data_IF_618579038286
#
_entry.id   IF_618579038286
#
_cell.length_a   1.000
_cell.length_b   1.000
_cell.length_c   1.000
_cell.angle_alpha   90.00
_cell.angle_beta   90.00
_cell.angle_gamma   90.00
#
_symmetry.space_group_name_H-M   'P 1'
#
loop_
_entity.id
_entity.type
_entity.pdbx_description
1 polymer ?
#
# COMPACT_ATOMS: atom_id res chain seq x y z
N UNK A 1 -83.45 26.69 -48.47
CA UNK A 1 -83.81 25.87 -49.40
C UNK A 1 -82.53 24.79 -49.36
N UNK A 2 -82.66 23.89 -49.22
CA UNK A 2 -81.16 23.70 -49.20
C UNK A 2 -81.44 21.96 -50.06
N UNK A 3 -80.92 21.65 -51.39
CA UNK A 3 -80.59 20.53 -51.98
C UNK A 3 -79.01 19.53 -51.62
N UNK A 4 -79.77 18.19 -51.77
CA UNK A 4 -78.73 17.28 -51.15
C UNK A 4 -77.67 16.98 -52.38
N UNK A 5 -76.77 17.31 -52.21
CA UNK A 5 -75.36 16.95 -53.21
C UNK A 5 -75.66 15.32 -52.74
N UNK A 6 -75.72 14.60 -53.93
CA UNK A 6 -75.33 13.38 -54.70
C UNK A 6 -73.97 13.35 -55.13
N UNK A 7 -72.98 12.42 -53.87
CA UNK A 7 -71.63 11.89 -54.55
C UNK A 7 -72.03 10.80 -55.42
N UNK A 8 -71.72 11.19 -56.37
CA UNK A 8 -71.57 9.93 -57.59
C UNK A 8 -70.26 8.90 -57.02
N UNK A 9 -70.86 7.48 -56.18
CA UNK A 9 -69.96 6.63 -56.25
C UNK A 9 -69.30 6.05 -57.35
N UNK A 10 -68.19 6.45 -57.55
CA UNK A 10 -67.23 5.33 -58.58
C UNK A 10 -67.04 3.86 -58.42
N UNK A 11 -67.58 3.03 -58.65
CA UNK A 11 -67.00 1.79 -58.59
C UNK A 11 -66.04 1.41 -58.61
N UNK A 12 -64.82 0.70 -57.71
CA UNK A 12 -64.27 0.26 -58.83
C UNK A 12 -63.60 -0.90 -59.45
N UNK A 13 -62.64 -0.78 -60.73
CA UNK A 13 -62.62 -1.44 -61.75
C UNK A 13 -61.85 -2.89 -61.38
N UNK A 14 -62.33 -4.37 -61.60
CA UNK A 14 -61.61 -4.71 -61.55
C UNK A 14 -60.08 -5.25 -61.20
N UNK A 15 -59.76 -4.71 -62.46
CA UNK A 15 -57.97 -4.44 -62.51
C UNK A 15 -57.36 -3.86 -61.37
N UNK A 16 -58.08 -2.34 -60.75
CA UNK A 16 -57.46 -1.46 -59.47
C UNK A 16 -57.81 -2.55 -58.52
N UNK A 17 -58.74 -3.28 -58.43
CA UNK A 17 -58.46 -4.27 -57.47
C UNK A 17 -57.61 -5.67 -57.23
N UNK A 18 -57.43 -5.95 -58.76
CA UNK A 18 -56.37 -6.97 -58.90
C UNK A 18 -54.58 -6.58 -58.37
N UNK A 19 -54.69 -5.06 -59.24
CA UNK A 19 -53.14 -4.34 -58.76
C UNK A 19 -53.09 -4.25 -57.33
N UNK A 20 -53.95 -3.54 -56.50
CA UNK A 20 -54.06 -3.70 -54.76
C UNK A 20 -53.72 -4.45 -54.13
N UNK A 21 -54.35 -5.88 -54.76
CA UNK A 21 -54.23 -7.00 -54.13
C UNK A 21 -52.77 -8.15 -54.73
N UNK A 22 -52.29 -7.76 -55.52
CA UNK A 22 -50.93 -7.82 -55.89
C UNK A 22 -49.67 -6.97 -55.13
N UNK A 23 -49.63 -5.51 -54.75
CA UNK A 23 -49.16 -4.71 -53.80
C UNK A 23 -48.76 -5.64 -52.52
N UNK A 24 -50.45 -5.80 -51.79
CA UNK A 24 -50.67 -6.15 -50.72
C UNK A 24 -50.13 -7.62 -50.46
N UNK A 25 -50.00 -8.23 -51.38
CA UNK A 25 -49.63 -9.57 -51.21
C UNK A 25 -47.84 -9.59 -51.12
N UNK A 26 -47.61 -8.77 -52.23
CA UNK A 26 -45.64 -8.27 -52.31
C UNK A 26 -45.52 -7.31 -50.87
N UNK A 27 -46.44 -6.72 -50.30
CA UNK A 27 -45.59 -5.86 -49.26
C UNK A 27 -46.18 -6.95 -47.96
N UNK A 28 -46.99 -7.54 -47.84
CA UNK A 28 -47.18 -8.22 -47.26
C UNK A 28 -46.20 -9.15 -46.67
N UNK A 29 -45.58 -10.07 -47.77
CA UNK A 29 -44.20 -11.13 -47.99
C UNK A 29 -42.98 -10.60 -47.59
N UNK A 30 -42.73 -9.34 -48.13
CA UNK A 30 -41.68 -8.23 -47.59
C UNK A 30 -41.65 -7.88 -45.89
N UNK A 31 -43.06 -8.04 -45.28
CA UNK A 31 -43.09 -7.58 -44.13
C UNK A 31 -42.92 -9.26 -43.23
N UNK A 32 -43.81 -10.04 -43.64
CA UNK A 32 -43.74 -11.36 -43.04
C UNK A 32 -42.13 -11.98 -42.94
N UNK A 33 -41.44 -11.44 -43.85
CA UNK A 33 -39.62 -12.14 -43.77
C UNK A 33 -38.70 -11.36 -42.82
N UNK A 34 -39.90 -9.73 -42.79
CA UNK A 34 -38.17 -9.27 -41.99
C UNK A 34 -38.62 -8.82 -40.63
N UNK A 35 -39.63 -9.24 -40.12
CA UNK A 35 -40.47 -9.11 -38.86
C UNK A 35 -39.42 -10.33 -38.17
N UNK A 36 -39.04 -11.71 -38.62
CA UNK A 36 -38.31 -12.69 -37.53
C UNK A 36 -36.84 -12.02 -37.51
N UNK A 37 -36.18 -11.20 -38.32
CA UNK A 37 -35.00 -10.66 -38.30
C UNK A 37 -34.71 -9.51 -36.87
N UNK A 38 -36.12 -8.38 -36.98
CA UNK A 38 -36.22 -7.87 -35.93
C UNK A 38 -36.20 -8.19 -34.97
N UNK A 39 -36.73 -9.87 -34.62
CA UNK A 39 -37.19 -10.27 -33.53
C UNK A 39 -35.21 -10.77 -32.70
N UNK A 40 -34.72 -11.53 -33.91
CA UNK A 40 -33.26 -11.71 -33.46
C UNK A 40 -32.08 -10.33 -33.40
N UNK A 41 -32.07 -10.07 -33.70
CA UNK A 41 -31.34 -8.25 -33.69
C UNK A 41 -31.85 -8.37 -31.97
N UNK A 42 -33.03 -7.65 -31.92
CA UNK A 42 -33.48 -7.01 -30.43
C UNK A 42 -32.99 -7.95 -29.30
N UNK A 43 -32.83 -9.49 -29.67
CA UNK A 43 -32.33 -10.29 -28.64
C UNK A 43 -31.14 -10.52 -28.38
N UNK A 44 -30.45 -10.65 -29.36
CA UNK A 44 -28.85 -10.46 -29.39
C UNK A 44 -28.53 -8.96 -28.38
N UNK A 45 -28.92 -8.02 -28.68
CA UNK A 45 -28.51 -6.96 -28.23
C UNK A 45 -28.93 -6.94 -26.72
N UNK A 46 -30.22 -7.68 -26.13
CA UNK A 46 -30.43 -7.77 -25.03
C UNK A 46 -29.65 -9.07 -24.23
N UNK A 47 -29.19 -9.82 -24.96
CA UNK A 47 -28.27 -10.42 -24.61
C UNK A 47 -26.84 -10.23 -24.02
N UNK A 48 -26.69 -9.62 -25.13
CA UNK A 48 -25.27 -8.89 -24.74
C UNK A 48 -25.08 -8.04 -23.40
N UNK A 49 -26.69 -7.09 -23.37
CA UNK A 49 -26.64 -5.98 -22.45
C UNK A 49 -26.48 -6.91 -20.86
N UNK A 50 -27.11 -8.37 -21.17
CA UNK A 50 -27.20 -9.33 -19.82
C UNK A 50 -26.05 -9.84 -19.04
N UNK A 51 -25.31 -10.27 -20.36
CA UNK A 51 -23.80 -10.44 -19.62
C UNK A 51 -22.98 -9.51 -19.35
N UNK A 52 -23.29 -8.34 -19.67
CA UNK A 52 -22.27 -6.91 -19.06
C UNK A 52 -22.71 -7.00 -18.27
N UNK A 53 -23.93 -6.98 -17.70
CA UNK A 53 -24.39 -6.58 -16.43
C UNK A 53 -23.97 -7.86 -15.41
N UNK A 54 -24.07 -8.87 -16.44
CA UNK A 54 -23.53 -10.35 -14.70
C UNK A 54 -22.25 -10.14 -14.36
N UNK A 55 -21.22 -9.37 -15.96
CA UNK A 55 -19.41 -9.83 -15.65
C UNK A 55 -19.57 -8.51 -14.36
N UNK A 56 -20.36 -7.43 -14.54
CA UNK A 56 -19.83 -6.45 -13.57
C UNK A 56 -20.63 -6.97 -12.19
N UNK A 57 -21.40 -8.10 -12.14
CA UNK A 57 -21.93 -8.14 -10.49
C UNK A 57 -20.72 -9.22 -10.14
N UNK A 58 -20.49 -9.97 -11.10
CA UNK A 58 -19.04 -10.41 -10.55
C UNK A 58 -18.02 -10.05 -10.06
N UNK A 59 -17.93 -8.98 -10.66
CA UNK A 59 -16.56 -7.93 -10.31
C UNK A 59 -17.04 -7.27 -9.24
N UNK A 60 -18.33 -6.68 -8.92
CA UNK A 60 -18.84 -6.42 -7.40
C UNK A 60 -18.74 -7.25 -6.17
N UNK A 61 -19.19 -8.99 -6.63
CA UNK A 61 -19.06 -9.84 -5.84
C UNK A 61 -17.59 -10.10 -5.60
N UNK A 62 -16.94 -10.53 -6.84
CA UNK A 62 -15.69 -10.56 -5.79
C UNK A 62 -14.56 -9.53 -5.42
N UNK A 63 -15.32 -8.23 -5.49
CA UNK A 63 -14.80 -6.89 -4.72
C UNK A 63 -15.46 -7.49 -3.14
N UNK A 64 -16.55 -7.66 -3.01
CA UNK A 64 -17.23 -7.33 -1.46
C UNK A 64 -16.76 -8.78 -0.28
N UNK A 65 -16.55 -10.18 -1.70
CA UNK A 65 -16.46 -11.28 -0.86
C UNK A 65 -15.67 -11.90 -0.92
N UNK A 66 -14.05 -10.88 -1.81
CA UNK A 66 -12.60 -12.06 -2.21
C UNK A 66 -12.77 -13.56 -3.10
N UNK A 67 -13.95 -13.43 -3.49
CA UNK A 67 -14.00 -14.50 -4.39
C UNK A 67 -15.04 -14.82 -5.49
N UNK A 68 -15.21 -15.57 -5.98
CA UNK A 68 -16.16 -15.69 -7.51
C UNK A 68 -17.31 -16.66 -6.53
N UNK A 69 -18.46 -16.17 -6.73
CA UNK A 69 -19.81 -16.94 -6.47
C UNK A 69 -19.56 -18.62 -7.24
N UNK A 70 -19.84 -19.41 -6.12
CA UNK A 70 -20.45 -20.97 -6.54
C UNK A 70 -21.35 -20.90 -8.03
N UNK A 71 -21.35 -22.04 -8.45
CA UNK A 71 -22.46 -21.97 -9.40
C UNK A 71 -23.38 -22.76 -8.83
N UNK A 72 -24.71 -21.81 -9.48
CA UNK A 72 -26.11 -23.01 -9.43
C UNK A 72 -26.51 -23.97 -10.18
N UNK A 73 -26.30 -25.57 -9.57
CA UNK A 73 -26.26 -26.63 -10.06
C UNK A 73 -28.09 -26.86 -10.06
N UNK A 74 -28.66 -26.36 -9.00
CA UNK A 74 -30.21 -27.07 -9.26
C UNK A 74 -31.03 -26.08 -9.96
N UNK A 75 -30.40 -24.91 -10.25
CA UNK A 75 -31.71 -23.77 -10.78
C UNK A 75 -32.46 -22.81 -10.10
N UNK A 76 -31.95 -22.94 -8.92
CA UNK A 76 -32.88 -22.19 -7.67
C UNK A 76 -32.68 -20.62 -7.89
N UNK A 77 -31.27 -20.80 -8.50
CA UNK A 77 -30.69 -18.96 -8.85
C UNK A 77 -30.10 -18.65 -7.48
N UNK A 78 -29.40 -19.38 -6.92
CA UNK A 78 -28.41 -19.62 -5.97
C UNK A 78 -27.39 -20.04 -5.69
N UNK A 79 -26.47 -19.59 -5.15
CA UNK A 79 -24.85 -20.38 -5.54
C UNK A 79 -25.05 -22.36 -4.60
N UNK A 80 -24.60 -23.00 -4.88
CA UNK A 80 -24.37 -24.73 -4.21
C UNK A 80 -22.83 -24.61 -4.16
N UNK A 81 -22.67 -24.65 -2.56
CA UNK A 81 -21.21 -24.40 -2.39
C UNK A 81 -20.40 -25.44 -3.13
N UNK A 82 -18.95 -25.03 -3.97
CA UNK A 82 -17.78 -26.24 -4.36
C UNK A 82 -18.35 -26.54 -5.86
N UNK A 83 -19.71 -25.92 -6.59
CA UNK A 83 -20.18 -26.16 -7.32
C UNK A 83 -19.08 -25.07 -8.69
N UNK A 84 -18.29 -25.91 -9.79
CA UNK A 84 -17.68 -24.81 -10.23
C UNK A 84 -18.23 -24.60 -11.93
N UNK A 85 -19.24 -25.17 -12.30
CA UNK A 85 -20.27 -25.02 -12.95
C UNK A 85 -21.76 -25.44 -13.33
N UNK A 86 -22.31 -24.59 -14.23
CA UNK A 86 -23.73 -24.69 -13.95
C UNK A 86 -24.36 -23.56 -14.20
N UNK A 87 -25.84 -22.78 -13.50
CA UNK A 87 -25.99 -21.49 -13.81
C UNK A 87 -25.32 -20.77 -12.88
N UNK A 88 -25.56 -19.35 -13.16
CA UNK A 88 -25.09 -18.11 -12.53
C UNK A 88 -25.91 -18.29 -11.57
N UNK A 89 -25.46 -17.70 -10.16
CA UNK A 89 -26.68 -17.34 -9.13
C UNK A 89 -27.08 -16.35 -9.42
N UNK A 90 -28.32 -15.97 -9.78
CA UNK A 90 -28.86 -14.60 -10.30
C UNK A 90 -29.17 -14.10 -8.77
N UNK A 91 -29.62 -14.37 -8.19
CA UNK A 91 -30.20 -13.90 -6.63
C UNK A 91 -29.22 -13.43 -6.05
N UNK A 92 -27.93 -14.37 -5.75
CA UNK A 92 -27.11 -13.73 -5.25
C UNK A 92 -26.19 -12.66 -5.82
N UNK A 93 -26.44 -12.56 -6.82
CA UNK A 93 -25.76 -10.72 -7.72
C UNK A 93 -26.44 -9.95 -7.83
N UNK A 94 -27.75 -10.37 -7.55
CA UNK A 94 -28.72 -9.24 -7.92
C UNK A 94 -29.15 -8.87 -9.43
N UNK A 95 -29.29 -10.31 -10.46
CA UNK A 95 -29.26 -9.94 -11.44
C UNK A 95 -30.90 -10.13 -11.46
N UNK A 96 -31.76 -10.17 -12.73
CA UNK A 96 -33.31 -10.77 -13.28
C UNK A 96 -33.15 -12.59 -12.53
N UNK A 97 -34.11 -12.62 -12.32
CA UNK A 97 -34.39 -13.87 -11.80
C UNK A 97 -34.74 -14.84 -12.86
N UNK A 98 -34.86 -14.26 -13.78
CA UNK A 98 -35.44 -15.27 -15.38
C UNK A 98 -34.17 -15.20 -15.84
N UNK A 99 -33.06 -14.26 -15.87
CA UNK A 99 -32.04 -14.57 -16.58
C UNK A 99 -31.12 -16.25 -16.17
N UNK A 100 -31.22 -16.72 -17.65
CA UNK A 100 -30.53 -18.12 -17.59
C UNK A 100 -29.08 -17.71 -18.15
N UNK A 101 -27.80 -17.89 -17.19
CA UNK A 101 -26.57 -17.65 -18.46
C UNK A 101 -26.07 -18.77 -17.71
N UNK A 102 -25.06 -19.70 -18.32
CA UNK A 102 -24.60 -20.61 -17.91
C UNK A 102 -23.25 -20.13 -17.91
N UNK A 103 -22.72 -20.58 -16.14
CA UNK A 103 -21.81 -20.19 -15.58
C UNK A 103 -20.85 -21.26 -15.27
N UNK A 104 -19.64 -20.81 -15.49
CA UNK A 104 -17.98 -21.76 -14.69
C UNK A 104 -17.23 -20.88 -14.24
N UNK A 105 -16.49 -21.25 -13.50
CA UNK A 105 -15.48 -20.71 -12.31
C UNK A 105 -14.49 -21.72 -12.35
N UNK A 106 -13.05 -20.99 -12.00
CA UNK A 106 -12.02 -21.75 -11.72
C UNK A 106 -12.18 -21.99 -10.44
N UNK A 107 -12.11 -23.28 -9.42
CA UNK A 107 -12.02 -23.90 -8.36
C UNK A 107 -11.74 -23.02 -7.34
N UNK A 108 -10.32 -22.85 -7.39
CA UNK A 108 -9.45 -22.23 -6.36
C UNK A 108 -10.07 -21.12 -6.14
N UNK A 109 -10.71 -20.14 -6.77
CA UNK A 109 -11.51 -18.67 -6.95
C UNK A 109 -12.84 -18.98 -6.08
N UNK A 110 -13.50 -20.16 -5.90
CA UNK A 110 -14.92 -20.31 -5.45
C UNK A 110 -14.62 -20.14 -3.89
N UNK A 111 -13.61 -19.38 -2.87
CA UNK A 111 -13.63 -19.76 -1.68
C UNK A 111 -12.49 -18.42 -1.58
N UNK A 112 -12.87 -17.70 -0.64
CA UNK A 112 -12.04 -16.16 -0.15
C UNK A 112 -10.85 -16.83 0.53
N UNK A 113 -9.49 -16.38 -0.40
CA UNK A 113 -8.10 -16.38 0.31
C UNK A 113 -7.84 -16.23 1.82
N UNK A 114 -6.95 -17.19 2.19
CA UNK A 114 -6.63 -16.36 3.58
C UNK A 114 -5.88 -15.25 4.03
N UNK A 115 -5.15 -15.07 4.50
CA UNK A 115 -4.08 -14.14 4.96
C UNK A 115 -2.93 -14.80 3.88
N UNK A 116 -2.98 -14.04 3.00
CA UNK A 116 -1.92 -14.63 1.90
C UNK A 116 -0.88 -13.09 1.43
N UNK A 117 -1.37 -11.88 1.86
CA UNK A 117 -0.77 -11.02 1.56
C UNK A 117 -0.37 -10.54 2.90
N UNK A 118 0.74 -10.94 3.45
CA UNK A 118 1.57 -10.13 4.84
C UNK A 118 2.66 -9.44 4.61
N UNK A 119 2.72 -7.72 4.14
CA UNK A 119 3.75 -7.10 4.01
C UNK A 119 4.63 -7.12 5.27
N UNK A 120 6.20 -7.41 5.35
CA UNK A 120 6.97 -7.26 6.44
C UNK A 120 6.96 -5.63 7.31
N UNK A 121 6.09 -5.06 8.00
CA UNK A 121 6.86 -4.02 8.22
C UNK A 121 7.65 -4.10 9.89
N UNK A 122 8.34 -2.94 9.87
CA UNK A 122 9.65 -3.03 10.70
C UNK A 122 9.54 -2.80 11.82
N UNK A 123 10.04 -3.65 13.22
CA UNK A 123 9.85 -3.65 14.70
C UNK A 123 8.86 -4.52 15.04
N UNK A 124 8.51 -5.93 14.30
CA UNK A 124 7.95 -7.14 14.82
C UNK A 124 6.37 -6.83 14.52
N UNK A 125 6.07 -5.46 13.94
CA UNK A 125 4.15 -5.48 13.58
C UNK A 125 3.98 -6.30 12.57
N UNK A 126 2.44 -6.61 12.71
CA UNK A 126 2.10 -8.08 11.37
C UNK A 126 0.87 -6.93 11.28
N UNK A 127 0.70 -6.68 9.57
CA UNK A 127 -0.83 -6.38 9.35
C UNK A 127 -0.97 -7.76 8.96
N UNK A 128 -2.32 -8.39 9.36
CA UNK A 128 -3.04 -9.99 8.83
C UNK A 128 -4.47 -9.73 8.60
N UNK A 129 -4.93 -8.67 7.54
CA UNK A 129 -6.15 -8.44 7.74
C UNK A 129 -6.58 -9.36 6.52
N UNK A 130 -7.57 -10.24 6.09
CA UNK A 130 -7.89 -11.18 5.09
C UNK A 130 -8.88 -9.86 3.99
N UNK A 131 -8.31 -9.48 3.01
CA UNK A 131 -9.13 -8.56 2.71
C UNK A 131 -8.92 -8.50 0.74
N UNK A 132 -8.94 -7.19 -0.08
CA UNK A 132 -8.66 -7.65 -1.58
C UNK A 132 -7.26 -7.82 -2.15
N UNK A 133 -6.49 -7.77 -1.16
CA UNK A 133 -5.24 -7.61 -1.41
C UNK A 133 -4.84 -9.30 -1.83
N UNK A 134 -5.56 -9.99 -0.81
CA UNK A 134 -5.02 -11.57 -0.72
C UNK A 134 -5.47 -11.64 -1.91
N UNK A 135 -7.08 -11.37 -2.61
CA UNK A 135 -7.49 -12.02 -3.58
C UNK A 135 -6.57 -11.70 -4.77
N UNK A 136 -6.14 -10.39 -4.58
CA UNK A 136 -4.53 -10.25 -5.83
C UNK A 136 -3.83 -11.28 -5.85
N UNK A 137 -3.11 -11.31 -4.85
CA UNK A 137 -2.09 -12.06 -4.70
C UNK A 137 -2.52 -13.54 -5.11
N UNK A 138 -3.57 -13.92 -4.69
CA UNK A 138 -4.29 -15.69 -4.89
C UNK A 138 -4.67 -15.23 -6.44
N UNK A 139 -4.99 -14.64 -7.18
CA UNK A 139 -5.53 -14.94 -8.34
C UNK A 139 -4.01 -15.01 -9.48
N UNK A 140 -2.90 -13.83 -9.07
CA UNK A 140 -1.97 -14.10 -9.44
C UNK A 140 -1.01 -15.62 -9.10
N UNK A 141 -1.12 -16.34 -8.27
CA UNK A 141 -0.99 -17.48 -7.92
C UNK A 141 -1.98 -18.44 -8.86
N UNK A 142 -3.36 -18.29 -9.19
CA UNK A 142 -3.98 -19.15 -9.91
C UNK A 142 -3.50 -19.15 -11.15
N UNK A 143 -3.10 -17.68 -11.68
CA UNK A 143 -2.11 -17.30 -13.12
C UNK A 143 -1.03 -18.38 -13.26
N UNK A 144 -0.46 -18.47 -12.44
CA UNK A 144 0.80 -18.82 -12.76
C UNK A 144 1.21 -20.73 -12.37
N UNK A 145 -0.07 -20.97 -11.63
CA UNK A 145 -0.48 -22.53 -11.86
C UNK A 145 -1.32 -22.86 -13.30
N UNK A 146 -1.64 -22.00 -13.66
CA UNK A 146 -2.05 -22.02 -15.72
C UNK A 146 -3.38 -23.47 -15.90
N UNK A 147 -3.86 -23.76 -14.65
CA UNK A 147 -4.91 -24.82 -15.18
C UNK A 147 -5.82 -24.18 -16.28
N UNK A 148 -6.23 -24.64 -17.14
CA UNK A 148 -7.28 -24.38 -17.89
C UNK A 148 -9.14 -24.65 -17.38
N UNK A 149 -10.08 -23.82 -17.87
CA UNK A 149 -11.13 -24.10 -17.39
C UNK A 149 -11.57 -24.58 -18.24
N UNK A 150 -12.76 -26.14 -17.24
CA UNK A 150 -13.07 -27.00 -18.25
C UNK A 150 -14.35 -26.30 -19.66
N UNK A 151 -14.11 -26.80 -20.65
CA UNK A 151 -14.22 -26.68 -22.17
C UNK A 151 -14.11 -25.33 -22.64
N UNK A 152 -12.64 -24.90 -21.69
CA UNK A 152 -12.20 -24.15 -22.54
C UNK A 152 -10.06 -24.22 -22.26
N UNK A 153 -9.30 -24.16 -23.77
CA UNK A 153 -7.69 -24.24 -23.63
C UNK A 153 -7.12 -22.88 -23.04
N UNK A 154 -7.62 -22.63 -22.14
CA UNK A 154 -7.08 -21.10 -21.84
C UNK A 154 -6.99 -20.83 -20.16
N UNK A 155 -6.22 -20.49 -19.54
CA UNK A 155 -6.49 -20.28 -18.33
C UNK A 155 -7.41 -19.39 -17.99
N UNK A 156 -9.05 -19.24 -17.91
CA UNK A 156 -9.56 -18.10 -17.50
C UNK A 156 -10.18 -18.63 -15.56
N UNK A 157 -10.47 -16.90 -15.16
CA UNK A 157 -11.11 -16.69 -13.75
C UNK A 157 -12.55 -17.68 -13.84
N UNK A 158 -13.50 -17.15 -14.79
CA UNK A 158 -15.16 -17.28 -15.18
C UNK A 158 -15.04 -17.75 -16.86
N UNK A 159 -16.14 -18.12 -17.23
CA UNK A 159 -16.97 -17.97 -18.67
C UNK A 159 -18.61 -18.44 -18.20
N UNK A 160 -18.62 -17.29 -18.41
CA UNK A 160 -20.04 -17.14 -19.07
C UNK A 160 -21.10 -17.63 -20.78
N UNK A 161 -21.89 -17.97 -20.55
CA UNK A 161 -22.68 -18.16 -21.78
C UNK A 161 -24.22 -18.35 -21.89
N UNK A 162 -24.55 -17.63 -23.11
CA UNK A 162 -25.95 -17.47 -23.72
C UNK A 162 -26.35 -18.70 -24.76
N UNK A 163 -27.15 -19.83 -24.27
CA UNK A 163 -27.47 -20.42 -25.05
C UNK A 163 -28.93 -20.05 -26.18
N UNK A 164 -28.62 -19.63 -27.50
CA UNK A 164 -29.64 -19.60 -28.26
C UNK A 164 -31.07 -19.69 -27.72
N UNK A 165 -31.08 -21.06 -27.42
CA UNK A 165 -32.39 -22.05 -27.18
C UNK A 165 -32.17 -21.96 -26.02
N UNK A 166 -32.75 -20.77 -25.21
CA UNK A 166 -32.27 -21.30 -23.35
C UNK A 166 -33.51 -22.71 -22.93
N UNK A 167 -34.37 -22.75 -23.23
CA UNK A 167 -35.48 -23.81 -23.15
C UNK A 167 -34.80 -25.54 -23.46
N UNK A 168 -33.69 -25.78 -24.26
CA UNK A 168 -32.72 -26.96 -24.51
C UNK A 168 -32.02 -26.88 -23.76
N UNK A 169 -31.57 -26.12 -22.56
CA UNK A 169 -30.31 -26.73 -21.56
C UNK A 169 -30.85 -27.65 -20.57
N UNK A 170 -30.80 -29.30 -20.89
CA UNK A 170 -31.49 -30.03 -19.99
C UNK A 170 -30.48 -30.48 -18.76
N UNK A 171 -29.36 -30.07 -18.98
CA UNK A 171 -28.00 -30.12 -17.72
C UNK A 171 -27.14 -28.95 -17.65
N UNK A 172 -27.45 -28.46 -17.16
CA UNK A 172 -26.75 -27.06 -16.89
C UNK A 172 -25.49 -26.89 -16.63
N UNK A 173 -24.86 -27.78 -15.72
CA UNK A 173 -23.43 -28.42 -15.10
C UNK A 173 -23.01 -28.80 -16.36
N UNK A 174 -23.25 -30.13 -17.15
CA UNK A 174 -22.84 -29.84 -18.47
C UNK A 174 -22.73 -29.20 -19.42
N UNK A 175 -23.64 -28.48 -19.56
CA UNK A 175 -23.89 -27.46 -20.76
C UNK A 175 -22.75 -25.86 -20.05
N UNK A 176 -22.48 -25.57 -19.24
CA UNK A 176 -21.54 -24.91 -18.63
C UNK A 176 -20.30 -25.49 -18.65
N UNK A 177 -20.01 -26.61 -18.70
CA UNK A 177 -18.63 -27.50 -18.80
C UNK A 177 -18.06 -27.38 -20.73
N UNK A 178 -19.10 -26.94 -21.02
CA UNK A 178 -18.83 -27.19 -22.90
C UNK A 178 -19.14 -25.85 -23.52
N UNK A 179 -18.88 -25.09 -22.28
CA UNK A 179 -19.11 -23.23 -23.12
C UNK A 179 -17.53 -23.52 -23.85
N UNK A 180 -17.49 -23.17 -25.19
CA UNK A 180 -16.59 -22.93 -26.20
C UNK A 180 -16.56 -21.18 -26.49
N UNK A 181 -15.16 -20.58 -26.80
CA UNK A 181 -15.12 -19.18 -27.03
C UNK A 181 -15.50 -18.96 -28.50
N UNK A 182 -15.86 -17.84 -29.03
CA UNK A 182 -15.93 -17.46 -30.36
C UNK A 182 -14.66 -18.27 -31.23
N UNK A 183 -14.90 -18.71 -32.33
CA UNK A 183 -14.19 -19.27 -32.91
C UNK A 183 -13.09 -20.34 -32.18
N UNK A 184 -13.52 -21.15 -31.52
CA UNK A 184 -12.94 -22.56 -31.28
C UNK A 184 -14.21 -23.69 -32.34
N UNK A 185 -13.28 -24.48 -32.08
CA UNK A 185 -14.08 -25.87 -32.32
C UNK A 185 -15.23 -25.96 -31.12
N UNK A 186 -16.25 -26.83 -32.24
CA UNK A 186 -17.02 -27.11 -30.89
C UNK A 186 -17.03 -28.15 -30.14
N UNK A 187 -16.87 -27.99 -29.16
CA UNK A 187 -17.00 -29.14 -28.29
C UNK A 187 -17.87 -29.89 -28.55
N UNK A 188 -18.01 -31.10 -28.04
CA UNK A 188 -19.67 -32.48 -27.75
C UNK A 188 -20.37 -31.85 -26.69
N UNK A 189 -21.58 -31.38 -26.90
CA UNK A 189 -22.25 -30.65 -25.63
C UNK A 189 -22.31 -29.14 -26.01
N UNK A 190 -21.70 -28.79 -26.66
CA UNK A 190 -21.53 -26.99 -27.10
C UNK A 190 -22.68 -26.92 -27.09
N UNK A 191 -23.44 -25.64 -26.82
CA UNK A 191 -24.65 -24.88 -27.14
C UNK A 191 -24.30 -23.81 -28.14
N UNK A 192 -24.68 -23.40 -29.53
CA UNK A 192 -25.00 -22.50 -29.94
C UNK A 192 -25.70 -20.93 -29.08
N UNK A 193 -24.58 -19.99 -28.90
CA UNK A 193 -24.95 -18.47 -28.05
C UNK A 193 -24.03 -17.76 -28.08
N UNK A 194 -24.42 -16.61 -27.16
CA UNK A 194 -23.25 -15.96 -27.04
C UNK A 194 -22.48 -16.55 -25.73
N UNK A 195 -21.02 -16.50 -26.01
CA UNK A 195 -19.97 -16.94 -24.73
C UNK A 195 -18.81 -16.07 -24.40
N UNK A 196 -18.84 -15.63 -23.26
CA UNK A 196 -17.82 -14.67 -22.37
C UNK A 196 -16.68 -15.60 -21.53
N UNK A 197 -15.78 -15.40 -21.71
CA UNK A 197 -14.88 -15.42 -20.42
C UNK A 197 -14.00 -14.70 -20.12
N UNK A 198 -13.36 -14.55 -18.92
CA UNK A 198 -12.24 -13.46 -18.00
C UNK A 198 -11.14 -14.33 -18.01
N UNK A 199 -10.01 -14.16 -18.43
CA UNK A 199 -8.81 -14.39 -18.58
C UNK A 199 -8.59 -14.07 -16.60
N UNK A 200 -7.66 -15.22 -16.33
CA UNK A 200 -7.24 -14.52 -14.26
C UNK A 200 -6.61 -13.20 -14.45
N UNK A 201 -5.75 -12.95 -15.28
CA UNK A 201 -5.03 -11.93 -15.64
C UNK A 201 -5.86 -10.71 -15.80
N UNK A 202 -7.05 -10.99 -16.51
CA UNK A 202 -8.04 -9.66 -16.64
C UNK A 202 -9.11 -9.79 -15.60
N UNK A 203 -9.36 -10.46 -15.02
CA UNK A 203 -9.73 -10.49 -13.34
C UNK A 203 -9.06 -9.24 -12.67
N UNK A 204 -7.77 -9.68 -12.77
CA UNK A 204 -6.65 -9.22 -11.60
C UNK A 204 -6.76 -7.73 -12.09
N UNK A 205 -6.92 -7.09 -13.73
CA UNK A 205 -6.67 -6.23 -14.41
C UNK A 205 -7.72 -5.07 -13.97
N UNK A 206 -9.18 -5.80 -13.69
CA UNK A 206 -10.43 -5.08 -13.59
C UNK A 206 -10.46 -4.82 -11.98
N UNK A 207 -9.52 -5.61 -10.98
CA UNK A 207 -9.85 -5.29 -10.15
C UNK A 207 -8.62 -4.45 -9.34
N UNK A 208 -7.91 -3.82 -10.27
CA UNK A 208 -6.55 -2.61 -10.23
C UNK A 208 -5.45 -3.08 -9.35
N UNK A 209 -5.03 -4.59 -9.21
CA UNK A 209 -4.51 -5.64 -8.26
C UNK A 209 -2.98 -5.18 -8.38
N UNK A 210 -2.58 -4.96 -9.55
CA UNK A 210 -1.03 -4.28 -9.47
C UNK A 210 -1.15 -2.78 -8.96
N UNK A 211 -1.69 -2.00 -9.23
CA UNK A 211 -2.02 -0.61 -8.55
C UNK A 211 -1.58 -0.68 -7.15
N UNK A 212 -3.27 -1.66 -6.45
CA UNK A 212 -3.18 -1.36 -5.06
C UNK A 212 -2.22 -2.37 -4.47
N UNK A 213 -1.59 -3.21 -5.06
CA UNK A 213 -0.34 -4.19 -4.21
C UNK A 213 0.95 -3.59 -4.40
N UNK A 214 1.07 -2.85 -5.12
CA UNK A 214 2.24 -1.77 -5.56
C UNK A 214 1.87 -0.34 -4.45
N UNK A 215 0.66 0.09 -3.99
CA UNK A 215 1.05 0.75 -3.38
C UNK A 215 1.00 0.51 -1.82
N UNK A 216 0.24 -0.71 -1.62
CA UNK A 216 0.37 -1.59 -0.51
C UNK A 216 1.73 -1.77 0.07
N UNK A 217 2.79 -2.21 -1.27
CA UNK A 217 4.05 -2.93 -0.52
C UNK A 217 5.07 -1.52 -1.10
N UNK A 218 4.61 -0.56 -1.93
CA UNK A 218 5.87 0.85 -1.08
C UNK A 218 5.41 1.68 -0.56
N UNK A 219 4.57 1.33 0.66
CA UNK A 219 4.37 2.18 1.74
C UNK A 219 4.55 1.05 2.55
N UNK A 220 4.90 0.05 3.20
CA UNK A 220 5.51 -1.20 3.47
C UNK A 220 6.83 -0.62 3.70
N UNK A 221 7.50 -0.72 2.13
CA UNK A 221 8.67 -0.61 2.25
C UNK A 221 8.89 1.02 2.41
N UNK A 222 8.80 2.15 2.76
CA UNK A 222 8.84 3.65 3.41
C UNK A 222 8.79 3.05 4.60
N UNK A 223 7.77 2.80 5.19
CA UNK A 223 8.08 1.99 6.85
C UNK A 223 9.06 1.54 7.06
N UNK A 224 9.68 0.87 6.55
CA UNK A 224 11.11 -0.16 6.78
C UNK A 224 11.82 1.09 6.44
N UNK A 225 12.13 1.78 5.42
CA UNK A 225 12.76 2.52 5.49
C UNK A 225 12.82 4.18 6.82
N UNK A 226 12.25 4.10 6.94
CA UNK A 226 11.51 5.40 8.08
C UNK A 226 11.74 4.67 9.30
N UNK A 227 12.02 3.26 9.47
CA UNK A 227 12.28 2.75 10.66
C UNK A 227 13.68 2.77 11.17
N UNK A 228 14.42 2.09 10.00
CA UNK A 228 15.80 2.31 10.22
C UNK A 228 16.54 3.83 9.87
N UNK A 229 15.98 4.74 9.68
CA UNK A 229 16.26 6.23 9.31
C UNK A 229 15.95 6.86 11.43
N UNK A 230 14.97 5.80 11.77
CA UNK A 230 14.87 6.53 13.31
C UNK A 230 15.13 5.58 14.19
N UNK A 231 16.17 4.57 14.12
CA UNK A 231 17.29 3.59 14.35
C UNK A 231 18.43 4.54 14.65
N UNK A 232 18.99 4.87 13.60
CA UNK A 232 20.10 5.57 13.83
C UNK A 232 19.93 7.36 14.30
N UNK A 233 19.06 7.96 14.00
CA UNK A 233 18.77 9.14 14.52
C UNK A 233 18.56 8.56 16.57
N UNK A 234 18.27 7.52 16.66
CA UNK A 234 17.73 7.42 18.16
C UNK A 234 19.59 7.19 18.53
N UNK A 235 20.83 6.39 17.90
CA UNK A 235 21.59 6.18 17.95
C UNK A 235 22.34 7.51 18.21
N UNK A 236 22.32 8.31 17.18
CA UNK A 236 22.80 9.65 17.21
C UNK A 236 22.14 10.45 18.31
N UNK A 237 21.20 10.46 18.54
CA UNK A 237 21.04 11.11 19.47
C UNK A 237 21.46 10.40 20.94
N UNK A 238 21.52 9.23 21.32
CA UNK A 238 22.20 8.74 22.38
C UNK A 238 24.01 9.01 22.24
N UNK A 239 24.83 8.92 21.53
CA UNK A 239 25.79 9.06 21.29
C UNK A 239 26.18 10.76 21.67
N UNK A 240 25.35 11.79 21.17
CA UNK A 240 25.68 12.83 21.38
C UNK A 240 25.34 13.41 23.16
N UNK A 241 24.13 12.67 23.64
CA UNK A 241 23.72 12.63 25.13
C UNK A 241 25.09 12.01 25.79
N UNK A 242 25.80 10.57 25.07
CA UNK A 242 27.28 10.40 26.15
C UNK A 242 28.26 11.57 25.95
N UNK A 243 28.57 12.53 24.49
CA UNK A 243 29.63 13.42 24.36
C UNK A 243 29.08 14.24 25.09
N UNK A 244 27.84 15.46 25.71
CA UNK A 244 27.64 15.85 26.60
C UNK A 244 28.45 15.59 28.24
N UNK A 245 27.97 14.54 29.04
CA UNK A 245 28.75 14.09 29.90
C UNK A 245 29.83 13.34 29.66
N UNK A 246 30.62 13.12 28.68
CA UNK A 246 31.70 13.43 28.57
C UNK A 246 32.24 14.61 28.81
N UNK A 247 31.93 15.58 28.43
CA UNK A 247 32.26 17.25 28.37
C UNK A 247 32.03 17.69 29.79
N UNK A 248 31.16 17.45 30.69
CA UNK A 248 30.76 17.82 31.82
C UNK A 248 31.77 17.47 32.55
N UNK A 249 32.25 15.98 32.49
CA UNK A 249 33.27 15.58 33.28
C UNK A 249 34.58 15.94 33.17
N UNK A 250 34.72 16.57 31.98
CA UNK A 250 35.82 17.36 31.09
C UNK A 250 35.84 18.77 31.97
N UNK A 251 34.95 19.17 31.93
CA UNK A 251 34.46 20.54 32.75
C UNK A 251 35.02 20.40 34.51
N UNK A 252 34.53 19.34 34.91
CA UNK A 252 34.72 19.24 36.16
C UNK A 252 35.70 18.62 36.54
N UNK A 253 36.89 17.83 35.76
CA UNK A 253 37.82 17.92 36.14
C UNK A 253 38.92 19.38 35.41
N UNK A 254 39.06 20.17 34.65
CA UNK A 254 39.33 21.35 34.53
C UNK A 254 38.64 22.16 35.64
N UNK A 255 37.59 22.36 36.20
CA UNK A 255 37.60 22.94 37.89
C UNK A 255 38.76 22.48 38.69
N UNK A 256 38.21 20.98 38.99
CA UNK A 256 39.63 20.62 39.88
C UNK A 256 41.09 20.82 39.26
N UNK A 257 41.86 20.99 38.26
CA UNK A 257 42.62 21.36 37.94
C UNK A 257 42.83 22.73 38.01
N UNK A 258 42.37 23.88 37.92
CA UNK A 258 42.71 25.34 37.92
C UNK A 258 42.57 25.47 39.34
N UNK A 259 41.47 24.72 40.34
CA UNK A 259 41.68 24.66 42.09
C UNK A 259 42.92 24.06 42.34
N UNK A 260 43.58 22.84 41.61
CA UNK A 260 45.36 22.67 42.04
C UNK A 260 46.17 23.98 41.51
N UNK A 261 46.07 24.16 40.61
CA UNK A 261 47.08 25.41 40.12
C UNK A 261 46.58 26.55 40.66
N UNK A 262 45.65 26.85 41.66
CA UNK A 262 45.57 28.11 42.25
C UNK A 262 46.22 27.62 43.29
N UNK A 263 45.72 26.70 43.82
CA UNK A 263 46.35 26.15 45.17
C UNK A 263 47.94 25.71 45.40
N UNK A 264 48.48 25.58 43.97
CA UNK A 264 49.91 25.28 43.84
C UNK A 264 50.74 26.79 44.18
N UNK A 265 49.63 27.87 43.13
CA UNK A 265 50.22 29.19 43.24
C UNK A 265 49.92 29.90 44.70
N UNK A 266 48.96 29.15 44.98
CA UNK A 266 49.06 29.57 47.04
C UNK A 266 49.95 29.48 47.52
N UNK A 267 50.37 27.92 47.44
CA UNK A 267 51.51 27.38 48.49
C UNK A 267 52.97 28.06 47.77
N UNK A 268 53.07 28.39 46.46
CA UNK A 268 54.44 29.06 46.04
C UNK A 268 54.77 30.50 46.73
N UNK A 269 53.20 31.08 46.73
CA UNK A 269 53.33 32.70 47.52
C UNK A 269 53.13 32.39 48.82
N UNK A 270 53.18 31.08 49.84
CA UNK A 270 53.17 30.91 50.96
C UNK A 270 54.41 30.74 51.24
N UNK A 271 55.02 30.03 50.47
CA UNK A 271 57.10 29.35 50.52
C UNK A 271 57.66 31.06 50.03
N UNK A 272 57.58 31.96 49.44
CA UNK A 272 57.87 33.02 49.73
C UNK A 272 57.94 34.06 50.44
N UNK A 273 56.85 34.13 51.29
CA UNK A 273 56.47 34.98 52.44
C UNK A 273 57.32 34.32 53.81
N UNK A 274 57.40 32.88 53.61
CA UNK A 274 58.81 32.45 54.58
C UNK A 274 59.80 32.14 54.38
N UNK A 275 60.63 32.46 53.19
CA UNK A 275 61.94 32.73 52.57
C UNK A 275 62.13 34.30 52.97
N UNK A 276 61.43 34.98 52.95
CA UNK A 276 60.99 36.71 53.29
C UNK A 276 61.35 36.84 55.01
N UNK A 277 60.38 35.96 55.39
CA UNK A 277 60.37 35.89 57.24
C UNK A 277 61.85 35.65 57.71
N UNK A 278 62.08 34.22 57.30
CA UNK A 278 63.84 33.73 57.68
C UNK A 278 64.68 34.63 57.84
N UNK A 279 64.52 35.60 56.48
CA UNK A 279 66.22 36.64 56.51
C UNK A 279 65.99 37.95 57.08
N UNK A 280 64.57 37.95 57.65
CA UNK A 280 64.75 39.48 58.18
C UNK A 280 64.52 39.04 59.63
N UNK A 281 64.31 38.21 60.76
CA UNK A 281 64.40 38.12 62.58
C UNK A 281 65.89 37.55 62.78
N UNK A 282 66.93 37.67 62.03
CA UNK A 282 68.36 37.14 62.46
C UNK A 282 69.57 38.22 62.64
N UNK A 283 70.00 38.32 63.91
CA UNK A 283 71.56 39.27 63.77
C UNK A 283 72.24 39.29 62.25
N UNK A 284 72.12 40.18 61.93
CA UNK A 284 73.31 40.10 60.36
C UNK A 284 75.00 40.60 60.74
N UNK A 285 75.53 38.90 60.57
CA UNK A 285 76.65 39.11 60.15
C UNK A 285 77.24 37.91 59.46
N UNK A 286 77.45 38.38 58.01
CA UNK A 286 78.40 37.34 57.40
C UNK A 286 77.39 37.23 55.53
N UNK A 287 78.25 37.91 54.39
CA UNK A 287 77.82 38.27 53.62
C UNK A 287 77.92 36.72 52.59
N UNK A 288 78.37 35.52 52.79
CA UNK A 288 77.48 34.29 52.36
C UNK A 288 76.13 34.28 52.72
N UNK A 289 75.66 34.65 53.70
CA UNK A 289 74.05 34.58 53.57
C UNK A 289 73.22 35.90 52.57
N UNK A 290 73.94 37.27 52.31
CA UNK A 290 72.90 37.54 51.12
C UNK A 290 73.15 37.10 49.52
N UNK A 291 74.24 36.14 49.20
CA UNK A 291 73.90 35.69 48.22
C UNK A 291 73.33 34.32 48.47
N UNK A 292 72.48 33.92 49.47
CA UNK A 292 71.97 32.71 49.66
C UNK A 292 70.24 33.22 49.42
N UNK A 293 70.58 34.67 49.75
CA UNK A 293 68.57 35.65 49.65
C UNK A 293 68.66 35.50 48.41
N UNK A 294 69.83 36.00 47.61
CA UNK A 294 69.65 36.31 45.99
C UNK A 294 68.98 35.20 45.22
N UNK A 295 70.17 34.47 45.71
CA UNK A 295 69.53 33.07 44.77
C UNK A 295 68.23 32.04 45.08
N UNK A 296 67.74 32.44 46.74
CA UNK A 296 66.57 31.61 46.44
C UNK A 296 65.38 32.70 46.18
N UNK A 297 65.47 33.99 46.12
CA UNK A 297 65.02 34.64 45.55
C UNK A 297 64.58 34.57 43.55
N UNK A 298 65.67 34.14 43.38
CA UNK A 298 65.83 33.95 41.89
C UNK A 298 64.96 32.69 41.42
N UNK A 299 65.13 31.32 42.23
CA UNK A 299 64.08 30.42 42.25
C UNK A 299 62.68 30.39 42.16
N UNK A 300 62.98 31.25 43.42
CA UNK A 300 61.19 31.55 43.97
C UNK A 300 60.13 32.64 42.62
N UNK A 301 61.22 33.54 41.81
CA UNK A 301 60.43 34.39 40.98
C UNK A 301 60.09 33.70 39.24
N UNK A 302 60.90 32.26 39.41
CA UNK A 302 60.45 31.47 38.80
C UNK A 302 59.76 30.07 38.77
N UNK A 303 59.44 30.18 39.97
CA UNK A 303 58.35 29.27 40.68
C UNK A 303 57.07 30.01 40.21
N UNK A 304 57.22 31.37 41.02
CA UNK A 304 55.96 31.83 40.64
C UNK A 304 55.62 32.31 39.20
N UNK A 305 56.71 32.54 38.45
CA UNK A 305 56.09 32.59 36.93
C UNK A 305 55.39 31.29 36.71
N UNK A 306 56.35 30.35 36.14
CA UNK A 306 55.55 28.80 35.93
C UNK A 306 54.15 28.63 36.99
N UNK A 307 53.96 28.99 38.19
CA UNK A 307 52.61 28.90 38.67
C UNK A 307 51.39 29.79 38.20
N UNK A 308 52.03 30.99 37.56
CA UNK A 308 51.27 32.02 37.20
C UNK A 308 50.93 31.42 35.56
N UNK A 309 51.88 30.85 35.02
CA UNK A 309 51.93 30.26 33.88
C UNK A 309 50.70 28.94 33.65
N UNK A 310 51.06 28.14 34.80
CA UNK A 310 49.65 26.83 34.86
C UNK A 310 48.75 26.88 35.36
N UNK A 311 48.75 28.73 36.41
CA UNK A 311 46.94 29.50 36.41
C UNK A 311 46.56 29.36 35.00
N UNK A 312 47.45 29.95 34.18
CA UNK A 312 46.81 30.42 32.62
C UNK A 312 46.10 29.56 32.03
N UNK A 313 47.63 28.24 32.14
CA UNK A 313 46.64 26.88 30.93
C UNK A 313 45.79 26.74 31.72
N UNK A 314 45.55 26.64 32.78
CA UNK A 314 44.33 25.99 33.38
C UNK A 314 42.98 26.54 33.19
N UNK A 315 43.49 28.02 33.24
CA UNK A 315 41.91 28.66 32.83
C UNK A 315 41.95 28.94 31.68
N UNK A 316 42.66 28.73 30.65
CA UNK A 316 42.58 28.72 28.59
C UNK A 316 41.45 27.16 28.90
N UNK A 317 42.13 26.03 29.52
CA UNK A 317 41.54 24.95 29.41
C UNK A 317 40.04 24.76 30.06
N UNK A 318 39.80 25.63 30.97
CA UNK A 318 38.70 25.45 31.44
C UNK A 318 37.55 26.77 30.80
N UNK A 319 38.21 27.41 30.23
CA UNK A 319 37.48 28.04 29.43
C UNK A 319 36.85 27.29 27.84
N UNK A 320 38.15 26.36 27.62
CA UNK A 320 37.82 25.39 26.16
C UNK A 320 36.96 24.67 27.11
N UNK A 321 37.04 23.65 28.20
CA UNK A 321 36.29 22.98 28.34
C UNK A 321 34.53 23.42 28.53
N UNK A 322 33.96 24.72 28.84
CA UNK A 322 32.77 25.29 28.87
C UNK A 322 32.83 25.92 27.54
N UNK A 323 33.09 26.19 26.47
CA UNK A 323 33.05 26.54 25.31
C UNK A 323 32.78 25.24 24.27
N UNK A 324 33.76 23.87 24.48
CA UNK A 324 32.86 22.71 24.53
C UNK A 324 31.81 21.83 24.56
N UNK A 325 31.47 22.29 26.10
CA UNK A 325 30.17 21.95 26.61
C UNK A 325 29.09 22.52 26.31
N UNK A 326 28.87 23.45 25.68
CA UNK A 326 27.90 24.99 25.53
C UNK A 326 27.60 24.04 23.59
N UNK A 327 28.85 23.87 23.20
CA UNK A 327 28.54 23.25 21.95
C UNK A 327 28.00 22.01 21.72
N UNK A 328 28.49 20.69 22.81
CA UNK A 328 27.63 19.64 22.72
C UNK A 328 26.46 19.30 23.13
N UNK A 329 26.07 20.44 23.93
CA UNK A 329 24.74 21.01 24.51
C UNK A 329 23.53 21.05 23.62
N UNK A 330 24.27 22.05 22.15
CA UNK A 330 23.78 22.49 21.07
C UNK A 330 23.39 21.38 19.86
N UNK A 331 24.71 20.42 19.86
CA UNK A 331 24.20 19.61 18.85
C UNK A 331 23.64 18.40 19.50
N UNK A 332 23.43 18.46 21.24
CA UNK A 332 22.50 17.32 21.46
C UNK A 332 21.07 17.60 21.17
N UNK A 333 20.78 19.17 21.77
CA UNK A 333 19.32 19.40 21.17
C UNK A 333 18.86 19.33 19.91
N UNK A 334 19.72 19.74 18.65
CA UNK A 334 19.58 19.27 17.50
C UNK A 334 19.20 17.84 17.02
N UNK A 335 20.12 16.80 17.57
CA UNK A 335 19.77 15.79 17.46
C UNK A 335 18.87 15.36 18.26
N UNK A 336 18.20 15.80 19.34
CA UNK A 336 17.02 15.44 20.11
C UNK A 336 16.06 15.62 19.65
N UNK A 337 16.05 17.11 18.34
CA UNK A 337 14.53 17.51 17.73
C UNK A 337 14.81 16.64 16.44
N UNK A 338 15.82 16.41 15.93
CA UNK A 338 15.79 15.19 15.19
C UNK A 338 15.51 13.61 14.94
N UNK A 339 15.86 13.35 16.19
CA UNK A 339 15.42 12.27 16.84
C UNK A 339 14.05 12.13 16.84
N UNK A 340 13.47 13.24 17.42
CA UNK A 340 11.97 13.39 17.38
C UNK A 340 10.86 13.22 16.48
N UNK A 341 11.63 14.08 15.25
CA UNK A 341 11.21 14.45 14.13
C UNK A 341 11.40 12.55 12.98
N UNK A 342 12.27 12.18 13.44
CA UNK A 342 12.49 10.81 12.88
C UNK A 342 11.34 9.71 13.32
N UNK A 343 11.00 10.01 14.92
CA UNK A 343 10.17 8.98 15.14
C UNK A 343 8.80 9.12 14.17
N UNK A 344 8.45 10.48 14.83
CA UNK A 344 7.04 10.71 14.10
C UNK A 344 6.90 10.08 12.55
N UNK A 345 8.04 10.41 12.01
CA UNK A 345 8.11 10.11 10.87
C UNK A 345 8.11 8.45 10.14
N UNK A 346 8.38 7.61 11.05
CA UNK A 346 8.49 6.51 11.30
C UNK A 346 7.00 6.27 11.69
N UNK A 347 6.69 6.69 12.59
CA UNK A 347 5.13 6.36 12.85
C UNK A 347 4.04 6.47 11.78
N UNK A 348 3.67 7.82 11.20
CA UNK A 348 3.22 8.02 10.21
C UNK A 348 3.04 7.01 9.15
N UNK A 349 4.52 6.76 8.58
CA UNK A 349 4.82 5.70 7.40
C UNK A 349 4.30 4.13 7.95
N UNK A 350 4.10 3.80 9.01
CA UNK A 350 3.64 3.13 9.68
C UNK A 350 2.32 2.40 9.91
N UNK A 351 1.25 3.64 10.13
CA UNK A 351 0.49 4.11 9.96
C UNK A 351 -0.45 3.99 8.66
N UNK A 352 0.76 4.63 7.55
CA UNK A 352 0.07 4.35 6.47
C UNK A 352 -0.32 3.30 5.57
N UNK A 353 1.17 2.82 5.98
CA UNK A 353 1.41 1.22 5.57
C UNK A 353 -0.12 0.37 5.98
N UNK A 354 -0.35 0.14 6.99
CA UNK A 354 -1.27 0.04 7.79
C UNK A 354 -3.06 0.21 7.19
N UNK A 355 -2.82 1.42 7.40
CA UNK A 355 -4.40 1.99 6.49
C UNK A 355 -4.53 1.06 5.32
N UNK A 356 -3.09 1.07 4.04
CA UNK A 356 -3.17 0.38 2.85
C UNK A 356 -3.94 -0.75 2.76
N UNK A 357 -2.95 -1.14 3.99
CA UNK A 357 -2.91 -2.74 3.74
C UNK A 357 -4.60 -3.05 4.40
N UNK A 358 -5.08 -2.63 5.42
CA UNK A 358 -6.38 -2.86 5.70
C UNK A 358 -7.94 -2.26 5.10
N UNK A 359 -7.26 -1.13 3.88
CA UNK A 359 -8.20 -0.93 2.79
C UNK A 359 -8.46 -2.17 1.83
N UNK A 360 -7.40 -2.46 1.73
CA UNK A 360 -7.42 -3.96 0.83
C UNK A 360 -8.00 -3.12 -1.08
N UNK A 361 -9.11 -3.35 -1.24
CA UNK A 361 -9.37 -3.17 -2.77
C UNK A 361 -10.82 -2.37 -2.64
N UNK A 362 -10.65 -1.85 -1.52
CA UNK A 362 -11.90 -0.68 -1.55
C UNK A 362 -11.53 1.01 -1.24
N UNK A 363 -10.50 1.04 -0.99
CA UNK A 363 -9.57 2.61 -1.62
C UNK A 363 -8.49 2.18 -2.49
#
# INVERSE_FOLDING_TARGET
MSGPCVRRQRGFSLVEIAVALLIAGLVSAVVFTLIPIGGQVLRADHDERLLAQAEQALLGHARAKLHLPAADSDGDGRPDPGSTSGWLPVRELGLPGDARILYSAHAALLAAPGNVYAPHLAGAEVSSPTNGLDLCLHLQQVQANGTPLAGLSMPAAYALGMPNERGQVGNAQAAARALALPGAAPVAGSLPGLTLAAGVGELSSRLACADRLGRAQGAAQSAAAAYSIAEVAQFNYRFRKFDVRTNEALLKAAETGVAAAAASLAFAIFDEAIAVFLTTTGNFETGFKIALAVMEHANALASVGYAVFLVKMADDDLKGARESLATAKDIAARASTRNDLAAHARDQALQQAKALDIAGIDK
#
